data_IF_451091153178
#
_entry.id   IF_451091153178
#
_cell.length_a   1.000
_cell.length_b   1.000
_cell.length_c   1.000
_cell.angle_alpha   90.00
_cell.angle_beta   90.00
_cell.angle_gamma   90.00
#
_symmetry.space_group_name_H-M   'P 1'
#
loop_
_entity.id
_entity.type
_entity.pdbx_description
1 polymer ?
#
# COMPACT_ATOMS: atom_id res chain seq x y z
N UNK A 1 0.04 -14.50 17.22
CA UNK A 1 -0.68 -14.79 16.31
C UNK A 1 -0.74 -14.17 15.46
N UNK A 2 -0.70 -14.14 13.93
CA UNK A 2 -0.26 -13.23 12.59
C UNK A 2 -2.01 -13.25 12.43
N UNK A 3 -2.39 -11.84 12.36
CA UNK A 3 -3.93 -11.84 11.33
C UNK A 3 -3.36 -11.16 10.16
N UNK A 4 -4.24 -11.84 9.20
CA UNK A 4 -4.09 -12.29 7.59
C UNK A 4 -5.60 -11.04 7.34
N UNK A 5 -5.18 -10.41 6.50
CA UNK A 5 -6.63 -9.30 5.74
C UNK A 5 -6.44 -9.03 4.27
N UNK A 6 -7.27 -10.41 3.45
CA UNK A 6 -6.35 -10.74 2.28
C UNK A 6 -7.24 -9.88 1.02
N UNK A 7 -7.46 -9.13 -0.03
CA UNK A 7 -7.97 -9.07 -1.01
C UNK A 7 -6.84 -9.05 -2.32
N UNK A 8 -6.52 -9.68 -2.97
CA UNK A 8 -5.50 -9.64 -4.56
C UNK A 8 -3.94 -9.67 -4.42
N UNK A 9 -3.69 -10.09 -5.53
CA UNK A 9 -2.24 -10.17 -5.55
C UNK A 9 -1.00 -11.13 -5.06
N UNK A 10 -0.87 -11.80 -6.35
CA UNK A 10 -0.86 -13.33 -5.99
C UNK A 10 0.35 -13.45 -4.48
N UNK A 11 1.23 -12.56 -4.24
CA UNK A 11 2.23 -12.84 -3.28
C UNK A 11 1.89 -11.65 -1.59
N UNK A 12 1.30 -12.27 -0.81
CA UNK A 12 1.57 -11.67 0.46
C UNK A 12 2.64 -11.17 1.10
N UNK A 13 3.11 -9.89 1.08
CA UNK A 13 4.19 -9.18 2.39
C UNK A 13 3.75 -10.03 3.89
N UNK A 14 4.78 -10.58 4.36
CA UNK A 14 4.96 -10.84 5.98
C UNK A 14 5.60 -10.15 6.49
N UNK A 15 5.63 -9.26 7.68
CA UNK A 15 6.35 -8.73 8.41
C UNK A 15 6.57 -9.48 9.69
N UNK A 16 7.58 -9.72 10.27
CA UNK A 16 7.65 -9.98 11.36
C UNK A 16 9.35 -10.05 12.28
N UNK A 17 9.07 -9.52 13.01
CA UNK A 17 10.36 -9.34 14.06
C UNK A 17 11.72 -9.79 14.00
N UNK A 18 11.99 -11.00 13.41
CA UNK A 18 13.08 -11.20 13.07
C UNK A 18 13.99 -10.99 11.52
N UNK A 19 13.25 -10.44 10.84
CA UNK A 19 13.44 -9.65 9.69
C UNK A 19 14.13 -8.24 9.76
N UNK A 20 14.85 -8.13 10.88
CA UNK A 20 15.72 -7.12 11.09
C UNK A 20 16.33 -5.96 10.54
N UNK A 21 15.96 -5.79 8.91
CA UNK A 21 16.40 -4.81 8.21
C UNK A 21 15.69 -3.49 8.49
N UNK A 22 15.53 -2.64 9.47
CA UNK A 22 14.53 -1.34 9.94
C UNK A 22 13.39 -1.41 9.42
N UNK A 23 12.31 -1.73 10.04
CA UNK A 23 10.56 -1.38 10.34
C UNK A 23 10.59 -0.23 9.14
N UNK A 24 11.04 0.51 8.99
CA UNK A 24 10.91 1.64 8.17
C UNK A 24 11.48 1.10 6.72
N UNK A 25 12.26 0.22 6.48
CA UNK A 25 12.79 0.30 5.14
C UNK A 25 11.97 -0.94 4.81
N UNK A 26 10.96 -1.58 5.00
CA UNK A 26 10.41 -2.68 5.08
C UNK A 26 8.70 -1.78 4.89
N UNK A 27 8.44 -1.22 5.36
CA UNK A 27 7.54 -0.31 5.35
C UNK A 27 7.48 0.23 4.04
N UNK A 28 8.56 1.24 3.82
CA UNK A 28 8.71 1.95 2.54
C UNK A 28 9.21 1.31 1.14
N UNK A 29 9.45 -0.07 1.51
CA UNK A 29 9.74 -1.44 0.60
C UNK A 29 7.81 -1.41 0.27
N UNK A 30 7.15 -2.03 0.79
CA UNK A 30 5.45 -2.06 1.17
C UNK A 30 4.95 -0.97 0.28
N UNK A 31 4.85 0.37 1.20
CA UNK A 31 4.20 1.47 0.55
C UNK A 31 4.92 1.24 -0.86
N UNK A 32 6.06 1.43 -1.46
CA UNK A 32 6.10 1.93 -2.71
C UNK A 32 5.62 0.96 -3.54
N UNK A 33 5.36 -0.61 -2.98
CA UNK A 33 4.71 -1.63 -4.27
C UNK A 33 3.56 -1.33 -4.21
N UNK A 34 2.54 -0.89 -3.23
CA UNK A 34 0.93 -0.52 -2.75
C UNK A 34 1.01 0.44 -4.11
N UNK A 35 1.51 1.88 -3.75
CA UNK A 35 1.40 2.85 -4.68
C UNK A 35 1.78 2.93 -6.12
N UNK A 36 2.79 2.23 -6.38
CA UNK A 36 3.17 2.35 -7.81
C UNK A 36 2.09 2.58 -8.94
N UNK A 37 1.70 3.33 -9.91
CA UNK A 37 0.38 3.44 -10.17
C UNK A 37 -0.59 3.72 -9.94
N UNK A 38 -1.34 4.18 -8.40
CA UNK A 38 -2.46 4.07 -8.06
C UNK A 38 -2.94 2.82 -8.05
N UNK A 39 -2.27 1.35 -7.63
CA UNK A 39 -2.26 0.14 -7.44
C UNK A 39 -2.54 -0.65 -8.65
N UNK A 40 -2.54 0.07 -9.91
CA UNK A 40 -3.25 -0.66 -11.55
C UNK A 40 -1.99 -1.62 -11.75
N UNK A 41 -0.36 -1.97 -10.73
CA UNK A 41 0.04 -2.95 -11.87
C UNK A 41 -0.12 -3.96 -10.55
N UNK A 42 0.01 -5.46 -11.61
CA UNK A 42 -0.45 -6.86 -11.34
C UNK A 42 0.46 -7.30 -10.45
N UNK A 43 1.92 -6.21 -10.14
CA UNK A 43 2.26 -6.58 -8.66
C UNK A 43 2.49 -5.56 -7.77
N UNK A 44 1.27 -4.76 -7.72
CA UNK A 44 1.00 -4.04 -6.85
C UNK A 44 0.59 -4.77 -5.26
N UNK A 45 0.90 -4.28 -4.00
CA UNK A 45 0.74 -4.97 -2.72
C UNK A 45 -1.12 -4.89 -2.78
N UNK A 46 -1.89 -5.35 -2.23
CA UNK A 46 -3.14 -5.22 -1.73
C UNK A 46 -3.44 -6.39 -0.20
N UNK A 47 -2.31 -7.14 0.03
CA UNK A 47 -2.02 -8.25 1.70
C UNK A 47 -0.72 -7.56 2.08
N UNK A 48 -0.79 -6.99 3.41
CA UNK A 48 0.10 -6.92 4.48
C UNK A 48 -0.15 -7.48 5.36
N UNK A 49 0.60 -8.51 5.62
CA UNK A 49 0.56 -9.48 6.69
C UNK A 49 1.45 -8.93 8.16
N UNK A 50 1.01 -8.62 9.44
CA UNK A 50 1.85 -7.77 10.17
C UNK A 50 1.67 -8.77 11.76
N UNK A 51 2.91 -8.80 12.38
CA UNK A 51 2.75 -9.47 13.60
C UNK A 51 2.06 -8.83 14.23
N UNK A 52 0.75 -9.19 15.61
CA UNK A 52 0.51 -8.74 16.15
C UNK A 52 0.78 -7.41 17.43
N UNK A 53 2.24 -7.19 17.39
CA UNK A 53 3.09 -6.90 18.32
C UNK A 53 3.23 -5.49 17.60
N UNK A 54 3.40 -5.50 16.32
CA UNK A 54 3.88 -4.21 15.29
C UNK A 54 2.77 -3.62 15.12
N UNK A 55 1.73 -3.87 14.61
CA UNK A 55 0.47 -3.84 14.02
C UNK A 55 0.35 -1.98 13.86
N UNK A 56 0.24 -1.67 15.52
CA UNK A 56 0.23 -0.28 15.72
C UNK A 56 1.50 0.76 15.15
N UNK A 57 2.83 0.37 15.29
CA UNK A 57 3.84 1.23 14.66
C UNK A 57 3.50 1.00 13.01
N UNK A 58 3.80 -0.08 12.69
CA UNK A 58 3.35 -0.13 10.74
C UNK A 58 1.93 0.68 10.76
N UNK A 59 0.44 0.48 11.31
CA UNK A 59 0.12 1.44 10.78
C UNK A 59 0.28 3.03 10.94
N UNK A 60 1.12 3.43 11.58
CA UNK A 60 0.88 4.78 12.48
C UNK A 60 1.83 5.36 11.26
N UNK A 61 2.84 4.71 10.52
CA UNK A 61 4.15 4.89 9.56
C UNK A 61 3.07 4.84 8.16
N UNK A 62 2.63 3.94 7.96
CA UNK A 62 1.92 3.74 6.99
C UNK A 62 0.69 4.92 6.76
N UNK A 63 -0.13 5.48 7.83
CA UNK A 63 -0.87 6.50 7.64
C UNK A 63 -0.16 7.79 7.88
N UNK A 64 0.83 7.95 7.93
CA UNK A 64 1.89 9.37 7.65
C UNK A 64 2.54 9.17 6.51
N UNK A 65 2.45 8.02 5.70
CA UNK A 65 3.42 7.87 3.83
C UNK A 65 1.55 8.53 4.06
N UNK A 66 1.19 7.64 3.48
CA UNK A 66 0.31 8.32 2.98
C UNK A 66 -0.45 9.82 2.85
N UNK A 67 -0.22 10.33 3.88
CA UNK A 67 -0.89 11.84 4.15
C UNK A 67 0.36 12.80 3.21
N UNK A 68 1.89 11.92 3.10
CA UNK A 68 2.26 12.86 2.59
C UNK A 68 1.94 12.78 0.75
N UNK A 69 1.46 11.41 0.29
CA UNK A 69 1.38 11.77 -0.97
C UNK A 69 0.48 12.85 -1.91
N UNK A 70 1.14 13.30 -2.82
CA UNK A 70 0.81 13.94 -3.78
C UNK A 70 -0.28 13.26 -4.95
N UNK A 71 -1.42 13.22 -4.64
CA UNK A 71 -2.38 13.19 -5.87
C UNK A 71 -2.69 14.53 -7.02
N UNK A 72 -2.66 13.75 -8.15
CA UNK A 72 -2.62 14.81 -9.22
C UNK A 72 -2.06 13.99 -10.66
N UNK A 73 -2.26 14.77 -11.94
CA UNK A 73 -2.16 14.83 -12.98
C UNK A 73 -1.08 14.00 -13.25
N UNK A 74 -0.64 12.90 -14.08
CA UNK A 74 0.35 11.94 -14.64
C UNK A 74 1.39 12.72 -15.01
N UNK A 75 1.22 13.79 -15.97
CA UNK A 75 2.50 14.51 -16.64
C UNK A 75 3.19 15.63 -15.20
N UNK A 76 2.64 15.86 -14.16
CA UNK A 76 3.76 16.82 -13.12
C UNK A 76 3.99 15.95 -12.68
N UNK A 77 5.74 16.42 -12.25
CA UNK A 77 6.62 15.65 -11.65
C UNK A 77 6.62 15.53 -10.16
N UNK A 78 6.07 16.49 -9.76
CA UNK A 78 5.52 16.47 -8.48
C UNK A 78 4.33 15.61 -7.75
N UNK A 79 3.57 15.04 -8.95
CA UNK A 79 2.30 14.23 -8.40
C UNK A 79 3.16 12.41 -8.07
N UNK A 80 2.90 11.86 -7.09
CA UNK A 80 3.14 10.47 -6.47
C UNK A 80 2.21 9.64 -6.89
N UNK A 81 1.23 9.78 -6.84
CA UNK A 81 0.09 8.60 -6.88
C UNK A 81 -0.93 9.55 -8.20
N UNK A 82 -1.03 8.97 -9.44
CA UNK A 82 -1.75 9.68 -10.54
C UNK A 82 -3.32 9.16 -10.89
N UNK A 83 -4.11 9.52 -11.81
CA UNK A 83 -5.48 8.71 -11.97
C UNK A 83 -5.29 7.62 -12.54
N UNK A 84 -6.64 6.96 -11.94
CA UNK A 84 -7.39 5.81 -12.48
C UNK A 84 -7.44 6.11 -13.88
N UNK A 85 -7.13 4.83 -14.86
CA UNK A 85 -7.20 4.72 -16.40
C UNK A 85 -8.63 5.44 -16.94
N UNK A 86 -9.40 4.90 -16.42
CA UNK A 86 -11.48 5.75 -16.92
C UNK A 86 -12.22 5.69 -15.36
N UNK A 87 -13.57 5.89 -15.69
CA UNK A 87 -14.44 6.08 -14.76
C UNK A 87 -14.88 4.97 -14.41
N UNK A 88 -14.56 4.05 -15.31
CA UNK A 88 -15.11 2.77 -14.63
C UNK A 88 -14.61 1.48 -13.55
N UNK A 89 -13.22 2.00 -13.72
CA UNK A 89 -12.00 1.40 -13.44
C UNK A 89 -12.24 2.42 -11.14
N UNK A 90 -12.97 3.64 -11.74
CA UNK A 90 -12.82 4.32 -10.55
C UNK A 90 -14.21 3.42 -9.76
N UNK A 91 -15.49 3.46 -10.13
CA UNK A 91 -16.47 3.31 -9.61
C UNK A 91 -16.05 1.92 -9.09
N UNK A 92 -15.27 0.70 -9.73
CA UNK A 92 -14.98 -0.63 -9.46
C UNK A 92 -14.72 -0.76 -8.19
N UNK A 93 -13.51 0.76 -7.92
CA UNK A 93 -12.64 0.92 -6.90
C UNK A 93 -13.50 1.63 -5.62
N UNK A 94 -14.29 2.45 -6.12
CA UNK A 94 -14.99 2.99 -5.17
C UNK A 94 -16.06 1.91 -4.40
N UNK A 95 -16.62 1.52 -5.28
CA UNK A 95 -17.53 -0.18 -4.86
C UNK A 95 -16.75 -0.74 -3.64
N UNK A 96 -15.85 -0.75 -3.84
CA UNK A 96 -14.64 -2.41 -2.64
C UNK A 96 -14.52 -1.58 -1.52
N UNK A 97 -14.17 -0.20 -1.45
CA UNK A 97 -14.19 0.61 -0.26
C UNK A 97 -15.58 0.86 0.77
N UNK A 98 -16.96 1.09 -0.25
CA UNK A 98 -18.20 2.15 0.66
C UNK A 98 -18.61 0.28 1.42
#
# INVERSE_FOLDING_TARGET
MARTFAMGGDEPVLLEEGNSSLSIQNAAKTFGRADCAAGQRCSALRLLCVQEEMVEEVLAMLGGAMQELTIGPAVDYATDVPPVIDAEAQATLLAQIT
#
